data_IF_554926003671
#
_entry.id   IF_554926003671
#
_cell.length_a   1.000
_cell.length_b   1.000
_cell.length_c   1.000
_cell.angle_alpha   90.00
_cell.angle_beta   90.00
_cell.angle_gamma   90.00
#
_symmetry.space_group_name_H-M   'P 1'
#
loop_
_entity.id
_entity.type
_entity.pdbx_description
1 polymer ?
#
# COMPACT_ATOMS: atom_id res chain seq x y z
N UNK A 1 4.69 -6.42 -1.76
CA UNK A 1 3.60 -6.43 -0.68
C UNK A 1 2.88 -5.06 -0.81
N UNK A 2 2.59 -4.47 0.25
CA UNK A 2 2.26 -3.33 0.70
C UNK A 2 2.73 -1.99 1.74
N UNK A 3 2.61 -0.98 0.93
CA UNK A 3 3.02 0.07 2.50
C UNK A 3 2.54 0.31 3.64
N UNK A 4 3.17 0.93 4.66
CA UNK A 4 2.80 1.01 5.89
C UNK A 4 1.82 2.63 5.54
N UNK A 5 0.98 2.55 6.41
CA UNK A 5 0.40 4.29 6.03
C UNK A 5 -0.51 4.77 7.40
N UNK A 6 -1.52 5.15 7.18
CA UNK A 6 -2.56 5.95 8.64
C UNK A 6 -3.37 4.79 8.85
N UNK A 7 -3.44 4.38 10.49
CA UNK A 7 -4.15 3.52 10.93
C UNK A 7 -5.57 3.96 11.25
N UNK A 8 -6.71 3.51 10.63
CA UNK A 8 -7.72 3.73 11.67
C UNK A 8 -8.50 4.61 13.03
N UNK A 9 -8.63 5.57 13.26
CA UNK A 9 -8.71 5.53 14.64
C UNK A 9 -9.47 4.69 15.23
N UNK A 10 -8.88 4.76 16.36
CA UNK A 10 -9.62 3.84 17.39
C UNK A 10 -10.79 4.28 18.41
N UNK A 11 -11.88 3.20 18.86
CA UNK A 11 -12.47 3.95 19.94
C UNK A 11 -12.25 4.37 20.72
N UNK A 12 -12.74 5.52 21.51
CA UNK A 12 -12.70 5.56 23.14
C UNK A 12 -12.22 5.39 24.07
N UNK A 13 -11.26 5.94 24.56
CA UNK A 13 -11.00 5.98 26.36
C UNK A 13 -9.67 6.48 26.48
N UNK A 14 -8.81 6.38 25.18
CA UNK A 14 -7.33 7.04 25.15
C UNK A 14 -6.97 7.92 24.73
N UNK A 15 -6.51 9.34 24.73
CA UNK A 15 -6.01 10.28 23.87
C UNK A 15 -6.01 9.68 22.55
N UNK A 16 -6.98 10.12 21.12
CA UNK A 16 -6.60 9.79 19.92
C UNK A 16 -5.34 10.47 19.32
N UNK A 17 -4.43 9.53 19.88
CA UNK A 17 -3.13 9.66 19.11
C UNK A 17 -3.35 9.02 17.43
N UNK A 18 -3.31 10.10 16.83
CA UNK A 18 -2.92 9.15 15.30
C UNK A 18 -1.74 8.27 15.20
N UNK A 19 -2.06 6.98 14.91
CA UNK A 19 -0.51 6.00 14.28
C UNK A 19 -0.74 6.07 13.17
N UNK A 20 0.21 6.43 12.48
CA UNK A 20 0.70 7.12 11.11
C UNK A 20 1.95 6.67 11.14
N UNK A 21 2.32 5.41 9.96
CA UNK A 21 3.48 4.67 9.82
C UNK A 21 4.43 5.89 9.54
N UNK A 22 5.53 5.46 9.75
CA UNK A 22 6.94 6.12 9.84
C UNK A 22 7.62 5.82 8.00
N UNK A 23 6.82 5.15 7.40
CA UNK A 23 7.19 4.89 5.89
C UNK A 23 6.74 6.47 4.97
N UNK A 24 5.79 6.56 5.62
CA UNK A 24 5.15 8.20 5.13
C UNK A 24 6.26 9.06 5.09
N UNK A 25 6.48 9.13 6.48
CA UNK A 25 7.25 10.07 6.69
C UNK A 25 8.99 10.16 5.81
N UNK A 26 9.07 8.95 5.55
CA UNK A 26 10.23 8.40 4.89
C UNK A 26 10.12 8.63 3.58
N UNK A 27 9.12 8.52 2.90
CA UNK A 27 8.74 8.41 1.25
C UNK A 27 8.84 10.02 0.89
N UNK A 28 8.90 10.69 2.40
CA UNK A 28 8.83 12.08 1.70
C UNK A 28 10.78 12.73 1.84
N UNK A 29 11.20 12.22 2.14
CA UNK A 29 12.55 12.63 2.14
C UNK A 29 13.56 11.49 1.46
N UNK A 30 13.45 10.62 1.45
CA UNK A 30 14.16 9.45 0.41
C UNK A 30 14.05 9.61 -1.15
N UNK A 31 15.05 9.42 -2.00
CA UNK A 31 14.84 9.32 -3.72
C UNK A 31 14.51 7.72 -3.94
N UNK A 32 13.42 7.84 -3.31
CA UNK A 32 12.78 6.08 -4.07
C UNK A 32 11.82 5.74 -4.46
N UNK A 33 11.87 4.90 -5.77
CA UNK A 33 10.54 4.41 -5.94
C UNK A 33 10.08 2.71 -4.89
N UNK A 34 8.35 2.90 -4.49
CA UNK A 34 8.28 1.56 -4.29
C UNK A 34 6.90 0.69 -4.93
N UNK A 35 7.22 0.12 -5.08
CA UNK A 35 6.39 -0.61 -6.11
C UNK A 35 5.84 -1.76 -5.06
N UNK A 36 4.61 -1.39 -5.21
CA UNK A 36 3.51 -1.42 -4.30
C UNK A 36 2.01 -2.32 -4.27
N UNK A 37 1.10 -3.00 -4.31
CA UNK A 37 -0.18 -2.85 -4.31
C UNK A 37 -0.60 -2.10 -3.62
N UNK A 38 -0.64 -1.13 -3.24
CA UNK A 38 -0.96 0.39 -2.39
C UNK A 38 -0.64 -0.26 -0.79
N UNK A 39 -1.49 0.63 -0.12
CA UNK A 39 -1.00 0.32 1.29
C UNK A 39 -1.92 -0.94 1.99
N UNK A 40 -1.59 -1.22 3.16
CA UNK A 40 -1.99 -2.86 3.04
C UNK A 40 -3.50 -2.48 4.14
N UNK A 41 -4.39 -3.75 3.37
CA UNK A 41 -5.77 -2.98 3.83
C UNK A 41 -6.57 -2.98 5.26
N UNK A 42 -5.72 -3.07 6.25
CA UNK A 42 -5.76 -3.01 7.64
C UNK A 42 -5.89 -1.64 7.71
N UNK A 43 -5.38 -0.73 6.96
CA UNK A 43 -5.20 0.74 7.15
C UNK A 43 -6.68 1.64 6.47
N UNK A 44 -6.46 3.03 6.68
CA UNK A 44 -7.38 3.91 6.10
C UNK A 44 -6.51 4.70 5.10
N UNK A 45 -6.81 4.07 3.90
CA UNK A 45 -6.43 4.32 2.08
C UNK A 45 -6.79 5.87 1.95
N UNK A 46 -8.21 6.42 2.54
CA UNK A 46 -8.24 7.97 2.07
C UNK A 46 -7.36 8.63 2.93
N UNK A 47 -7.49 9.07 4.29
CA UNK A 47 -5.78 9.41 5.49
C UNK A 47 -4.61 8.93 5.06
N UNK A 48 -4.47 7.93 4.15
CA UNK A 48 -2.98 7.58 3.71
C UNK A 48 -2.52 8.73 2.58
N UNK A 49 -3.73 8.57 1.34
CA UNK A 49 -3.35 9.41 0.49
C UNK A 49 -3.61 10.54 0.84
N UNK A 50 -3.97 11.42 1.98
CA UNK A 50 -4.16 12.44 2.13
C UNK A 50 -2.82 13.15 2.93
N UNK A 51 -1.99 12.01 3.48
CA UNK A 51 -1.31 12.41 4.22
C UNK A 51 0.38 12.43 2.72
N UNK A 52 0.24 11.35 2.23
CA UNK A 52 1.08 11.27 0.90
C UNK A 52 1.00 12.59 0.01
N UNK A 53 -0.08 13.12 -0.74
CA UNK A 53 -0.13 14.17 -1.26
C UNK A 53 0.11 15.51 -0.13
N UNK A 54 0.12 15.60 0.79
CA UNK A 54 0.57 16.70 1.91
C UNK A 54 2.03 17.10 1.78
N UNK A 55 2.62 15.63 1.41
CA UNK A 55 3.98 15.59 1.73
C UNK A 55 4.73 15.47 0.25
N UNK A 56 4.26 16.12 -0.89
CA UNK A 56 3.98 15.86 -2.10
C UNK A 56 5.21 14.88 -2.94
N UNK A 57 4.61 13.03 -2.45
CA UNK A 57 4.95 11.96 -2.47
C UNK A 57 3.81 11.63 -3.64
N UNK A 58 4.24 11.48 -5.11
CA UNK A 58 3.03 10.88 -5.87
C UNK A 58 2.83 9.68 -5.96
N UNK A 59 1.62 9.50 -5.89
CA UNK A 59 0.85 8.05 -6.58
C UNK A 59 0.68 7.58 -7.46
N UNK A 60 1.30 6.58 -8.29
CA UNK A 60 1.25 6.61 -9.51
C UNK A 60 0.71 5.21 -9.48
N UNK A 61 -0.53 5.17 -10.48
CA UNK A 61 -1.32 3.56 -11.08
C UNK A 61 -0.44 3.16 -12.01
N UNK A 62 0.34 1.88 -12.11
CA UNK A 62 0.58 1.10 -13.33
C UNK A 62 -0.79 0.30 -14.08
N UNK A 63 -0.94 0.74 -14.88
CA UNK A 63 -2.12 0.13 -15.32
C UNK A 63 -3.46 0.21 -15.25
N UNK A 64 -3.89 1.37 -14.43
CA UNK A 64 -4.66 1.38 -13.14
C UNK A 64 -4.93 3.34 -13.16
N UNK A 65 -5.94 3.91 -12.77
CA UNK A 65 -6.41 5.22 -12.35
C UNK A 65 -6.82 4.99 -11.01
N UNK A 66 -7.07 3.81 -10.02
CA UNK A 66 -7.47 3.53 -9.30
C UNK A 66 -5.84 3.15 -8.22
N UNK A 67 -5.88 3.56 -6.38
CA UNK A 67 -4.87 3.36 -5.83
C UNK A 67 -5.51 1.64 -5.10
N UNK A 68 -4.66 0.69 -5.29
CA UNK A 68 -5.04 -0.62 -4.98
C UNK A 68 -5.10 -0.48 -3.28
N UNK A 69 -6.26 -1.53 -3.16
CA UNK A 69 -6.42 -1.86 -1.46
C UNK A 69 -5.84 -3.44 -0.61
N UNK A 70 -4.46 -3.46 -1.44
CA UNK A 70 -3.78 -4.72 -1.34
C UNK A 70 -4.28 -5.93 -1.49
N UNK A 71 -5.03 -6.66 -0.55
CA UNK A 71 -5.89 -8.07 -1.20
C UNK A 71 -7.36 -7.50 -1.95
N UNK A 72 -7.33 -6.67 -2.19
CA UNK A 72 -8.09 -5.94 -3.43
C UNK A 72 -7.81 -5.43 -4.18
N UNK A 73 -8.80 -5.86 -5.69
CA UNK A 73 -8.21 -5.22 -7.14
C UNK A 73 -8.08 -3.66 -7.02
N UNK A 74 -9.13 -3.22 -6.50
CA UNK A 74 -9.62 -1.55 -6.23
C UNK A 74 -9.81 -1.16 -4.95
N UNK A 75 -9.62 0.11 -4.31
CA UNK A 75 -10.17 0.51 -3.22
C UNK A 75 -11.35 1.50 -3.93
N UNK A 76 -11.40 1.93 -4.96
CA UNK A 76 -12.60 3.17 -4.96
C UNK A 76 -11.57 4.73 -5.41
N UNK A 77 -10.59 4.56 -4.64
CA UNK A 77 -9.55 5.71 -4.77
C UNK A 77 -8.47 5.94 -6.13
N UNK A 78 -8.64 7.17 -6.32
CA UNK A 78 -8.02 7.63 -7.25
C UNK A 78 -6.39 7.63 -6.78
N UNK A 79 -5.71 7.66 -8.13
CA UNK A 79 -4.20 8.10 -7.70
C UNK A 79 -3.86 9.08 -8.52
N UNK A 80 -2.54 9.82 -8.14
CA UNK A 80 -2.46 11.11 -9.18
C UNK A 80 -2.09 11.07 -9.99
N UNK A 81 -1.91 9.73 -10.93
CA UNK A 81 -1.50 9.68 -12.15
C UNK A 81 -1.29 7.84 -12.82
N UNK A 82 -2.10 7.49 -13.75
CA UNK A 82 -1.56 6.53 -14.65
C UNK A 82 -0.10 6.40 -15.45
N UNK A 83 0.14 5.33 -15.25
CA UNK A 83 1.31 5.32 -16.25
C UNK A 83 0.76 3.30 -17.04
N UNK A 84 1.62 2.75 -17.89
CA UNK A 84 0.95 1.92 -19.07
C UNK A 84 2.44 1.29 -19.13
N UNK A 85 3.85 1.56 -19.02
CA UNK A 85 5.16 0.88 -19.05
C UNK A 85 5.77 1.05 -18.51
N UNK A 86 6.86 -0.01 -17.90
CA UNK A 86 8.31 0.37 -17.26
C UNK A 86 9.15 1.55 -17.98
N UNK A 87 8.96 1.91 -18.94
CA UNK A 87 9.82 3.29 -19.53
C UNK A 87 9.27 4.28 -19.31
N UNK A 88 7.97 4.31 -19.30
CA UNK A 88 6.89 5.66 -18.89
C UNK A 88 7.32 5.54 -17.18
N UNK A 89 7.11 4.48 -16.47
CA UNK A 89 7.92 4.45 -15.23
C UNK A 89 9.35 5.31 -14.62
N UNK A 90 10.35 4.90 -15.56
CA UNK A 90 11.73 4.88 -15.33
C UNK A 90 11.33 6.63 -15.86
N UNK A 91 11.10 7.30 -17.10
CA UNK A 91 10.88 8.76 -17.42
C UNK A 91 10.41 9.42 -16.43
N UNK A 92 9.19 9.36 -15.78
CA UNK A 92 8.94 9.65 -14.26
C UNK A 92 9.54 10.43 -13.66
N UNK A 93 10.16 8.81 -13.08
CA UNK A 93 11.37 8.85 -11.98
C UNK A 93 12.36 9.70 -11.84
N UNK A 94 13.37 9.69 -13.17
CA UNK A 94 14.14 10.46 -13.63
C UNK A 94 13.70 12.08 -13.68
N UNK A 95 12.54 12.56 -14.22
CA UNK A 95 12.42 13.50 -14.13
C UNK A 95 11.81 14.39 -12.76
N UNK A 96 11.07 13.12 -12.28
CA UNK A 96 11.45 13.61 -10.14
C UNK A 96 12.19 13.84 -9.69
N UNK A 97 13.06 13.13 -9.98
CA UNK A 97 14.60 13.18 -9.08
C UNK A 97 15.59 14.51 -9.58
N UNK A 98 15.27 14.59 -10.51
CA UNK A 98 16.06 15.86 -11.74
C UNK A 98 15.42 17.19 -10.96
N UNK A 99 14.38 17.49 -10.96
CA UNK A 99 13.65 18.30 -9.85
C UNK A 99 13.42 18.72 -8.19
N UNK A 100 14.52 17.45 -8.12
CA UNK A 100 14.57 17.43 -6.21
C UNK A 100 13.23 16.84 -5.78
N UNK A 101 12.70 15.84 -6.22
CA UNK A 101 11.87 15.24 -5.93
C UNK A 101 12.63 14.13 -5.03
N UNK A 102 11.62 13.34 -4.18
CA UNK A 102 11.87 12.18 -3.09
C UNK A 102 11.05 11.03 -3.52
N UNK A 103 10.73 10.31 -2.26
CA UNK A 103 9.73 9.28 -2.74
C UNK A 103 9.04 9.20 -3.88
N UNK A 104 8.34 7.87 -4.56
CA UNK A 104 7.64 7.87 -5.36
C UNK A 104 6.44 6.39 -5.18
N UNK A 105 5.89 6.00 -4.70
CA UNK A 105 4.83 5.44 -4.72
C UNK A 105 4.14 4.51 -6.22
N UNK A 106 4.80 3.57 -6.68
CA UNK A 106 4.18 2.95 -7.83
C UNK A 106 3.50 2.03 -7.51
N UNK A 107 1.91 2.03 -7.71
CA UNK A 107 0.95 1.24 -6.98
C UNK A 107 0.61 0.32 -8.20
N UNK A 108 0.54 -0.94 -8.20
CA UNK A 108 -0.21 -1.91 -9.05
C UNK A 108 -0.86 -3.01 -8.67
N UNK A 109 -1.86 -3.05 -9.08
CA UNK A 109 -3.29 -3.82 -8.70
C UNK A 109 -3.08 -5.21 -8.62
N UNK A 110 -3.00 -6.22 -7.67
CA UNK A 110 -3.28 -7.28 -7.92
C UNK A 110 -4.30 -7.92 -8.80
N UNK A 111 -4.01 -9.49 -9.27
CA UNK A 111 -4.73 -9.55 -10.68
C UNK A 111 -6.55 -9.51 -10.03
N UNK A 112 -7.25 -9.69 -11.13
CA UNK A 112 -8.83 -10.23 -10.13
C UNK A 112 -8.73 -11.48 -10.22
N UNK A 113 -8.37 -12.46 -10.50
CA UNK A 113 -8.24 -13.62 -10.01
C UNK A 113 -7.73 -13.97 -8.72
N UNK A 114 -6.89 -13.15 -8.29
CA UNK A 114 -6.11 -13.35 -7.09
C UNK A 114 -6.77 -12.72 -6.07
N UNK A 115 -7.66 -11.37 -6.24
CA UNK A 115 -8.66 -10.76 -5.34
C UNK A 115 -9.48 -11.18 -4.61
N UNK A 116 -9.42 -10.83 -3.41
CA UNK A 116 -10.48 -11.16 -2.54
C UNK A 116 -11.87 -11.02 -2.93
N UNK A 117 -12.75 -11.09 -2.25
CA UNK A 117 -14.41 -10.77 -2.45
C UNK A 117 -14.06 -9.68 -0.71
N UNK A 118 -14.95 -8.29 -1.57
CA UNK A 118 -14.88 -7.34 -0.34
C UNK A 118 -15.28 -7.67 0.57
N UNK A 119 -16.76 -7.80 0.60
CA UNK A 119 -17.56 -7.90 1.30
C UNK A 119 -17.21 -9.07 2.15
N UNK A 120 -16.33 -10.39 1.85
CA UNK A 120 -15.96 -11.54 2.97
C UNK A 120 -14.34 -10.51 3.76
N UNK A 121 -14.14 -9.96 2.92
CA UNK A 121 -12.55 -9.01 4.05
C UNK A 121 -13.04 -8.08 4.49
N UNK A 122 -14.12 -7.80 3.98
CA UNK A 122 -14.36 -6.66 5.44
C UNK A 122 -15.03 -7.34 7.13
N UNK A 123 -15.54 -8.84 6.38
CA UNK A 123 -15.72 -8.93 7.65
C UNK A 123 -14.79 -9.75 8.88
N UNK A 124 -13.53 -9.87 7.62
CA UNK A 124 -12.70 -11.15 8.99
C UNK A 124 -11.68 -9.92 9.38
N UNK A 125 -11.42 -8.61 8.45
CA UNK A 125 -10.89 -7.22 8.88
C UNK A 125 -11.50 -7.08 10.56
N UNK A 126 -12.99 -6.81 10.02
CA UNK A 126 -13.61 -6.38 11.45
C UNK A 126 -13.33 -7.54 12.73
N UNK A 127 -13.80 -8.56 12.46
CA UNK A 127 -13.22 -9.42 13.60
C UNK A 127 -11.72 -9.64 13.98
N UNK A 128 -11.06 -9.26 12.71
CA UNK A 128 -9.26 -8.97 13.47
C UNK A 128 -9.21 -8.02 13.80
N UNK A 129 -9.73 -6.79 13.94
CA UNK A 129 -9.59 -5.69 14.68
C UNK A 129 -9.96 -5.86 15.95
N UNK A 130 -11.24 -6.24 16.46
CA UNK A 130 -11.91 -6.94 17.56
C UNK A 130 -11.25 -7.44 18.33
N UNK A 131 -9.93 -8.77 17.57
CA UNK A 131 -9.53 -9.53 18.34
C UNK A 131 -8.33 -9.02 18.83
N UNK A 132 -7.41 -8.03 17.92
CA UNK A 132 -6.63 -6.58 18.38
C UNK A 132 -6.86 -6.08 19.46
N UNK A 133 -8.31 -5.50 20.20
CA UNK A 133 -8.74 -4.82 20.59
C UNK A 133 -8.58 -5.46 22.28
N UNK A 134 -8.94 -6.71 22.00
CA UNK A 134 -9.57 -7.33 23.49
C UNK A 134 -8.29 -7.56 23.90
N UNK A 135 -6.94 -7.69 22.82
CA UNK A 135 -5.78 -8.60 23.53
C UNK A 135 -5.10 -7.37 23.48
N UNK A 136 -5.47 -6.33 23.53
CA UNK A 136 -4.70 -4.67 24.07
C UNK A 136 -3.18 -4.76 22.70
N UNK A 137 -3.50 -4.91 21.42
CA UNK A 137 -2.38 -5.10 20.79
C UNK A 137 -2.29 -3.36 19.72
N UNK A 138 -0.75 -2.90 20.31
CA UNK A 138 -0.65 -1.40 19.91
C UNK A 138 0.35 -1.36 19.19
N UNK A 139 1.01 -0.16 18.65
CA UNK A 139 1.81 0.19 17.86
C UNK A 139 2.34 -0.40 16.72
N UNK A 140 3.96 -0.84 16.63
CA UNK A 140 4.61 -1.75 15.62
C UNK A 140 3.98 -2.73 16.20
N UNK A 141 3.69 -3.45 17.01
CA UNK A 141 2.80 -5.19 16.85
C UNK A 141 1.76 -4.81 16.41
N UNK A 142 0.53 -3.90 16.02
CA UNK A 142 -0.53 -4.26 15.69
C UNK A 142 -0.42 -4.78 13.77
N UNK A 143 0.32 -4.11 12.90
CA UNK A 143 0.34 -4.46 11.58
C UNK A 143 0.72 -6.41 11.94
N UNK A 144 1.49 -6.44 12.68
CA UNK A 144 2.07 -8.04 12.39
C UNK A 144 1.16 -9.05 12.80
N UNK A 145 0.30 -8.46 13.82
CA UNK A 145 -1.03 -9.51 14.51
C UNK A 145 -2.29 -9.09 13.89
N UNK A 146 -2.67 -8.47 13.15
CA UNK A 146 -3.55 -8.15 12.49
C UNK A 146 -3.58 -8.73 11.05
N UNK A 147 -2.87 -9.20 10.29
CA UNK A 147 -2.18 -9.75 9.03
C UNK A 147 -2.24 -10.96 9.51
N UNK A 148 -1.77 -11.61 10.56
CA UNK A 148 -1.92 -12.68 11.08
C UNK A 148 -3.29 -13.60 11.40
N UNK A 149 -3.83 -12.63 12.13
CA UNK A 149 -5.32 -12.87 12.23
C UNK A 149 -6.29 -13.22 11.15
N UNK A 150 -5.97 -12.03 9.79
CA UNK A 150 -6.71 -12.09 8.51
C UNK A 150 -6.31 -13.75 7.87
N UNK A 151 -5.15 -14.15 7.67
CA UNK A 151 -4.53 -15.16 8.00
C UNK A 151 -5.06 -16.55 8.30
N UNK A 152 -5.52 -16.47 9.55
CA UNK A 152 -5.78 -17.63 10.28
C UNK A 152 -7.48 -17.46 9.84
N UNK A 153 -8.27 -16.38 10.05
CA UNK A 153 -9.56 -16.09 9.56
C UNK A 153 -10.24 -16.28 8.62
N UNK A 154 -9.42 -16.15 7.26
CA UNK A 154 -9.44 -16.78 5.99
C UNK A 154 -9.05 -17.76 5.23
N UNK A 155 -8.23 -18.73 6.40
CA UNK A 155 -8.06 -19.97 6.06
C UNK A 155 -6.98 -20.79 5.20
N UNK A 156 -5.80 -18.99 4.77
CA UNK A 156 -4.40 -18.94 4.34
C UNK A 156 -4.93 -18.12 3.13
N UNK A 157 -6.14 -17.48 2.44
CA UNK A 157 -6.63 -17.02 1.42
C UNK A 157 -5.53 -15.79 1.37
N UNK A 158 -5.59 -14.72 2.42
CA UNK A 158 -4.73 -13.63 2.36
C UNK A 158 -3.39 -14.12 2.57
N UNK A 159 -3.09 -15.11 2.59
CA UNK A 159 -1.47 -15.32 2.50
C UNK A 159 -1.32 -15.41 1.04
N UNK A 160 -2.56 -16.45 0.39
CA UNK A 160 -1.98 -16.91 -1.12
C UNK A 160 -2.15 -15.56 -1.61
N UNK A 161 -2.78 -14.36 -1.88
CA UNK A 161 -2.54 -12.98 -2.31
C UNK A 161 -2.06 -12.70 -1.78
N UNK A 162 -1.53 -12.43 -0.48
CA UNK A 162 0.33 -11.79 -0.63
C UNK A 162 1.19 -12.28 -0.91
N UNK A 163 1.32 -13.78 -1.65
CA UNK A 163 2.31 -14.17 -2.10
C UNK A 163 2.08 -13.86 -3.68
N UNK A 164 0.76 -13.69 -4.13
CA UNK A 164 0.87 -12.92 -5.41
C UNK A 164 1.03 -11.43 -5.78
N UNK A 165 0.99 -10.77 -5.25
CA UNK A 165 0.72 -9.51 -5.35
C UNK A 165 2.52 -8.96 -5.05
N UNK A 166 3.28 -10.14 -4.11
CA UNK A 166 4.52 -9.70 -3.43
C UNK A 166 5.61 -10.41 -4.97
N UNK A 167 5.17 -11.36 -5.18
CA UNK A 167 5.88 -11.79 -7.06
C UNK A 167 5.46 -11.02 -8.09
N UNK A 168 4.11 -10.47 -8.00
CA UNK A 168 3.77 -9.49 -8.69
C UNK A 168 4.58 -8.24 -9.03
N UNK A 169 4.70 -7.21 -7.96
CA UNK A 169 5.40 -6.22 -7.47
C UNK A 169 6.73 -6.49 -8.21
N UNK A 170 7.24 -7.29 -7.35
CA UNK A 170 8.80 -7.70 -8.04
C UNK A 170 8.86 -7.55 -9.09
N UNK A 171 8.17 -8.76 -10.04
CA UNK A 171 8.43 -8.30 -11.91
C UNK A 171 8.26 -6.96 -11.92
N UNK A 172 7.37 -6.46 -11.42
CA UNK A 172 7.50 -4.64 -11.74
C UNK A 172 8.79 -3.96 -11.35
N UNK A 173 8.98 -4.20 -10.56
CA UNK A 173 10.24 -3.48 -10.22
C UNK A 173 11.71 -3.78 -10.56
N UNK A 174 11.78 -5.06 -10.83
CA UNK A 174 12.51 -4.96 -11.55
C UNK A 174 12.74 -4.75 -13.01
N UNK A 175 11.42 -4.57 -13.73
CA UNK A 175 11.36 -4.21 -15.02
C UNK A 175 11.54 -2.75 -15.03
N UNK A 176 11.14 -1.95 -14.12
CA UNK A 176 11.28 -0.32 -13.92
C UNK A 176 12.66 -0.06 -14.29
N UNK A 177 13.57 -0.94 -12.99
CA UNK A 177 14.58 -1.09 -12.51
C UNK A 177 15.54 -0.75 -14.23
N UNK A 178 15.76 -1.67 -14.66
CA UNK A 178 16.35 -2.15 -15.56
C UNK A 178 15.88 -0.83 -16.98
N UNK A 179 14.52 -0.44 -17.11
CA UNK A 179 14.50 0.45 -17.98
C UNK A 179 15.15 2.15 -17.40
N UNK A 180 15.04 2.43 -16.14
CA UNK A 180 15.77 3.36 -15.61
C UNK A 180 17.36 3.26 -15.62
N UNK A 181 18.23 1.93 -15.52
CA UNK A 181 19.31 1.93 -15.55
C UNK A 181 20.05 1.92 -17.28
N UNK A 182 19.22 1.68 -18.24
CA UNK A 182 19.14 1.47 -19.62
C UNK A 182 18.61 3.50 -20.02
N UNK A 183 18.42 4.20 -19.41
CA UNK A 183 18.19 6.01 -19.69
C UNK A 183 18.77 6.52 -19.18
N UNK A 184 20.12 5.96 -18.03
CA UNK A 184 20.94 6.85 -17.89
C UNK A 184 22.15 7.03 -18.30
#
# INVERSE_FOLDING_TARGET
GGIGGVHPRGRRGRAATSDVSADLTELARTPVAVVCAGAKSILDLAATLEVLETNGVPVIGYGTDDFPAFYLHSSGLPVSARIDSPAEAAALLSAHWALGGAGVVLAQPISKEESLDAASLAKHLARAKQLAEDADVHGGARTPFLLARLADLTQGATLQANRALVLANARLASRVAVALAGGA
#
